data_IF_921122665420
#
_entry.id   IF_921122665420
#
_cell.length_a   1.000
_cell.length_b   1.000
_cell.length_c   1.000
_cell.angle_alpha   90.00
_cell.angle_beta   90.00
_cell.angle_gamma   90.00
#
_symmetry.space_group_name_H-M   'P 1'
#
loop_
_entity.id
_entity.type
_entity.pdbx_description
1 polymer ?
#
# COMPACT_ATOMS: atom_id res chain seq x y z
N UNK A 1 9.52 4.77 11.31
CA UNK A 1 10.75 5.02 11.34
C UNK A 1 11.34 5.68 10.11
N UNK A 2 12.26 6.63 10.26
CA UNK A 2 12.83 7.45 9.10
C UNK A 2 14.01 6.38 8.37
N UNK A 3 13.66 6.88 7.22
CA UNK A 3 14.22 5.77 5.76
C UNK A 3 15.78 5.37 6.15
N UNK A 4 16.37 6.08 7.05
CA UNK A 4 17.41 6.12 7.16
C UNK A 4 18.10 4.61 8.49
N UNK A 5 17.07 3.90 8.62
CA UNK A 5 17.10 3.01 9.73
C UNK A 5 17.20 2.00 8.76
N UNK A 6 17.12 1.82 7.20
CA UNK A 6 16.89 0.41 6.56
C UNK A 6 16.03 -0.47 6.60
N UNK A 7 16.33 -1.43 6.22
CA UNK A 7 15.16 -2.70 5.59
C UNK A 7 14.93 -3.31 7.03
N UNK A 8 15.84 -3.42 7.82
CA UNK A 8 16.17 -4.83 9.20
C UNK A 8 15.04 -4.34 9.86
N UNK A 9 14.33 -3.34 9.85
CA UNK A 9 13.08 -2.71 11.31
C UNK A 9 12.01 -3.43 10.71
N UNK A 10 11.75 -3.20 9.54
CA UNK A 10 10.28 -3.61 8.72
C UNK A 10 10.53 -5.28 8.68
N UNK A 11 11.62 -5.54 7.91
CA UNK A 11 11.34 -7.17 8.38
C UNK A 11 10.97 -7.75 9.74
N UNK A 12 11.90 -7.36 11.04
CA UNK A 12 11.81 -7.43 12.48
C UNK A 12 10.42 -7.72 12.69
N UNK A 13 9.36 -6.12 12.08
CA UNK A 13 8.02 -5.50 12.60
C UNK A 13 7.30 -7.15 11.83
N UNK A 14 7.21 -7.35 10.41
CA UNK A 14 6.61 -8.51 10.05
C UNK A 14 7.12 -9.32 10.59
N UNK A 15 8.00 -9.76 10.84
CA UNK A 15 7.91 -11.33 11.94
C UNK A 15 7.52 -11.33 13.42
N UNK A 16 6.72 -9.98 13.80
CA UNK A 16 6.07 -9.69 14.79
C UNK A 16 4.64 -9.85 14.98
N UNK A 17 4.53 -9.40 13.75
CA UNK A 17 2.86 -9.57 13.11
C UNK A 17 2.47 -10.11 12.27
N UNK A 18 1.19 -10.86 12.36
CA UNK A 18 0.81 -11.52 11.89
C UNK A 18 0.06 -11.68 10.60
N UNK A 19 1.08 -10.62 9.47
CA UNK A 19 1.05 -10.23 8.40
C UNK A 19 0.31 -11.38 7.21
N UNK A 20 -0.89 -10.88 7.31
CA UNK A 20 -1.88 -12.07 5.86
C UNK A 20 -1.29 -11.54 4.42
N UNK A 21 -0.62 -10.67 4.20
CA UNK A 21 0.22 -10.46 2.75
C UNK A 21 0.90 -8.93 3.09
N UNK A 22 1.97 -8.85 2.04
CA UNK A 22 2.88 -7.72 2.47
C UNK A 22 2.93 -7.12 0.84
N UNK A 23 2.53 -6.02 0.62
CA UNK A 23 2.30 -5.74 -1.17
C UNK A 23 3.78 -4.20 -0.77
N UNK A 24 4.04 -4.12 -2.29
CA UNK A 24 5.45 -3.47 -1.98
C UNK A 24 5.13 -2.94 -3.21
N UNK A 25 5.06 -1.35 -3.11
CA UNK A 25 5.12 -0.49 -4.68
C UNK A 25 6.51 0.63 -4.32
N UNK A 26 6.78 1.25 -5.62
CA UNK A 26 7.56 1.69 -5.81
C UNK A 26 9.19 1.34 -6.36
N UNK A 27 9.73 1.74 -7.33
CA UNK A 27 11.05 1.38 -7.38
C UNK A 27 12.33 1.41 -6.38
N UNK A 28 12.35 2.42 -5.67
CA UNK A 28 13.44 2.60 -4.95
C UNK A 28 13.57 1.35 -3.98
N UNK A 29 14.32 1.27 -3.62
CA UNK A 29 14.77 -0.05 -2.07
C UNK A 29 13.64 -1.05 -2.57
N UNK A 30 12.75 -1.47 -3.68
CA UNK A 30 11.45 -2.76 -3.67
C UNK A 30 12.67 -4.04 -3.93
N UNK A 31 13.57 -3.67 -4.19
CA UNK A 31 14.64 -5.03 -4.93
C UNK A 31 15.28 -5.47 -3.43
N UNK A 32 15.60 -4.19 -2.91
CA UNK A 32 16.30 -4.41 -1.90
C UNK A 32 15.51 -4.94 -0.91
N UNK A 33 14.35 -4.59 -0.43
CA UNK A 33 13.50 -4.97 0.49
C UNK A 33 13.05 -6.43 0.37
N UNK A 34 12.54 -6.96 -1.11
CA UNK A 34 12.18 -8.34 -1.44
C UNK A 34 13.32 -9.10 -0.88
N UNK A 35 14.50 -8.93 -1.32
CA UNK A 35 15.82 -9.81 -0.79
C UNK A 35 15.69 -9.60 0.70
N UNK A 36 15.63 -8.75 1.40
CA UNK A 36 15.62 -8.98 2.52
C UNK A 36 14.68 -9.75 3.12
N UNK A 37 13.54 -9.45 2.71
CA UNK A 37 12.65 -11.07 2.88
C UNK A 37 12.64 -12.27 2.99
N UNK A 38 13.17 -12.42 1.99
CA UNK A 38 13.72 -13.62 1.32
C UNK A 38 14.67 -14.02 2.45
N UNK A 39 15.85 -13.37 2.32
CA UNK A 39 16.89 -14.01 3.60
C UNK A 39 16.77 -13.93 4.71
N UNK A 40 15.63 -13.34 5.14
CA UNK A 40 15.11 -13.78 6.78
C UNK A 40 13.85 -14.71 6.75
N UNK A 41 13.87 -15.27 5.41
CA UNK A 41 12.65 -16.43 5.48
C UNK A 41 11.39 -16.23 5.50
N UNK A 42 10.84 -14.95 5.24
CA UNK A 42 10.11 -14.84 5.33
C UNK A 42 8.59 -15.50 4.18
N UNK A 43 7.97 -16.47 5.27
CA UNK A 43 7.31 -16.94 3.73
C UNK A 43 6.00 -16.73 3.46
N UNK A 44 5.99 -15.40 3.34
CA UNK A 44 4.37 -14.78 2.67
C UNK A 44 5.33 -13.88 1.47
N UNK A 45 4.94 -14.64 0.10
CA UNK A 45 5.47 -13.98 -1.76
C UNK A 45 5.16 -12.33 -1.18
N UNK A 46 6.05 -11.39 -1.66
CA UNK A 46 5.42 -9.76 -1.84
C UNK A 46 4.11 -9.68 -2.94
N UNK A 47 3.40 -9.07 -2.92
CA UNK A 47 2.91 -8.81 -4.09
C UNK A 47 3.50 -7.16 -4.73
N UNK A 48 3.80 -7.27 -6.16
CA UNK A 48 4.29 -6.55 -6.87
C UNK A 48 3.45 -5.97 -7.74
N UNK A 49 2.59 -4.62 -7.26
CA UNK A 49 1.48 -4.00 -8.48
C UNK A 49 1.72 -3.53 -9.38
N UNK A 50 1.10 -3.85 -10.39
CA UNK A 50 1.72 -3.46 -12.04
C UNK A 50 0.78 -2.00 -12.00
N UNK A 51 1.18 -1.28 -13.30
CA UNK A 51 0.38 -0.52 -13.22
C UNK A 51 -0.61 -0.07 -13.46
N UNK A 52 -1.29 -1.04 -14.13
CA UNK A 52 -3.07 -1.40 -13.97
C UNK A 52 -3.60 -1.73 -12.29
N UNK A 53 -2.65 -2.01 -11.66
CA UNK A 53 -3.09 -2.46 -10.19
C UNK A 53 -2.90 -0.91 -9.80
N UNK A 54 -2.42 0.12 -9.95
CA UNK A 54 -1.99 1.15 -9.53
C UNK A 54 -3.00 1.78 -9.38
N UNK A 55 -3.81 1.92 -11.05
CA UNK A 55 -4.58 2.83 -10.92
C UNK A 55 -5.85 2.34 -10.11
N UNK A 56 -6.16 0.72 -10.63
CA UNK A 56 -7.45 0.12 -9.85
C UNK A 56 -7.26 0.39 -8.35
N UNK A 57 -6.08 0.17 -7.47
CA UNK A 57 -6.21 0.46 -5.88
C UNK A 57 -6.71 2.39 -5.77
N UNK A 58 -6.42 3.11 -6.23
CA UNK A 58 -6.44 4.56 -6.22
C UNK A 58 -8.15 4.85 -6.11
N UNK A 59 -8.66 4.48 -7.62
CA UNK A 59 -10.09 4.20 -7.79
C UNK A 59 -10.86 3.54 -6.67
N UNK A 60 -10.57 2.23 -6.54
CA UNK A 60 -11.15 1.42 -4.74
C UNK A 60 -10.80 2.69 -3.93
N UNK A 61 -10.07 2.98 -3.42
CA UNK A 61 -9.77 3.78 -2.21
C UNK A 61 -10.56 4.88 -2.20
N UNK A 62 -10.87 5.38 -3.59
CA UNK A 62 -11.89 6.88 -3.15
C UNK A 62 -13.00 6.12 -3.57
N UNK A 63 -13.53 5.23 -4.12
CA UNK A 63 -15.11 4.83 -3.69
C UNK A 63 -15.30 4.63 -2.36
N UNK A 64 -14.06 4.01 -1.60
CA UNK A 64 -14.14 3.68 0.02
C UNK A 64 -14.78 4.47 0.57
N UNK A 65 -13.90 5.90 0.73
CA UNK A 65 -14.28 6.94 0.91
C UNK A 65 -15.05 7.61 0.82
N UNK A 66 -15.77 7.67 -0.44
CA UNK A 66 -17.31 8.07 -0.84
C UNK A 66 -18.57 7.21 -0.19
N UNK A 67 -18.06 6.04 -0.48
CA UNK A 67 -19.12 4.87 0.53
C UNK A 67 -18.85 4.99 2.21
N UNK A 68 -17.81 5.71 2.76
CA UNK A 68 -17.55 5.70 4.20
C UNK A 68 -17.21 4.30 4.46
N UNK A 69 -16.44 3.48 4.03
CA UNK A 69 -16.38 1.99 4.17
C UNK A 69 -14.70 1.88 4.82
N UNK A 70 -14.08 2.73 4.92
CA UNK A 70 -12.72 2.86 5.42
C UNK A 70 -13.19 4.19 6.53
N UNK A 71 -12.07 3.70 7.93
CA UNK A 71 -11.92 4.77 8.93
C UNK A 71 -10.74 4.58 9.35
N UNK A 72 -10.41 5.70 9.93
CA UNK A 72 -8.75 5.93 10.60
C UNK A 72 -9.30 6.56 11.89
N UNK A 73 -7.98 6.60 12.54
CA UNK A 73 -7.77 6.98 13.70
C UNK A 73 -7.67 8.58 14.16
N UNK A 74 -7.60 9.19 12.93
CA UNK A 74 -7.14 10.31 13.17
C UNK A 74 -5.67 11.26 13.70
N UNK A 75 -4.76 9.73 12.94
CA UNK A 75 -3.11 10.00 13.30
C UNK A 75 -2.65 11.76 12.54
N UNK A 76 -2.07 12.30 13.10
CA UNK A 76 -1.64 13.74 12.62
C UNK A 76 -0.90 13.37 10.90
N UNK A 77 0.20 12.67 11.20
CA UNK A 77 1.18 12.34 9.59
C UNK A 77 0.09 12.06 8.87
N UNK A 78 -0.90 10.93 9.08
CA UNK A 78 -1.96 10.48 7.79
C UNK A 78 -3.07 11.52 7.30
N UNK A 79 -3.35 12.88 8.32
CA UNK A 79 -4.19 13.96 8.18
C UNK A 79 -3.04 14.69 7.33
N UNK A 80 -2.18 15.07 8.01
CA UNK A 80 -0.80 15.79 6.79
C UNK A 80 -0.71 15.50 5.48
N UNK A 81 -0.70 13.77 5.50
CA UNK A 81 -0.45 13.38 4.11
C UNK A 81 -1.39 13.58 3.20
N UNK A 82 -2.89 13.33 3.53
CA UNK A 82 -3.99 13.40 3.05
C UNK A 82 -4.52 14.97 2.73
N UNK A 83 -4.04 16.00 3.38
CA UNK A 83 -4.49 17.54 3.23
C UNK A 83 -3.59 18.28 2.15
N UNK A 84 -2.04 17.25 2.09
CA UNK A 84 -1.07 17.51 1.55
C UNK A 84 -0.93 16.94 -0.11
N UNK A 85 -1.92 16.47 -0.73
CA UNK A 85 -1.73 15.43 -1.84
C UNK A 85 -2.57 16.16 -3.25
N UNK A 86 -2.26 15.81 -4.19
CA UNK A 86 -3.20 16.03 -5.27
C UNK A 86 -3.02 14.41 -6.23
N UNK A 87 -4.01 14.89 -6.91
CA UNK A 87 -4.02 13.76 -7.96
C UNK A 87 -3.30 14.25 -9.14
N UNK A 88 -2.46 12.82 -9.64
CA UNK A 88 -1.55 13.13 -11.07
C UNK A 88 -1.98 11.68 -11.52
N UNK A 89 -2.38 12.64 -13.12
CA UNK A 89 -2.26 11.26 -13.89
C UNK A 89 -1.42 10.54 -14.57
N UNK A 90 -1.77 8.65 -14.62
CA UNK A 90 -1.68 7.76 -14.87
C UNK A 90 -1.92 7.71 -16.36
N UNK A 91 -0.59 7.43 -17.29
CA UNK A 91 -1.37 7.21 -18.81
C UNK A 91 -2.23 8.02 -19.73
N UNK A 92 -2.97 7.61 -20.46
CA UNK A 92 -3.69 8.61 -21.28
C UNK A 92 -5.17 8.51 -21.31
N UNK A 93 -5.60 7.26 -20.30
CA UNK A 93 -7.26 6.69 -20.21
C UNK A 93 -7.75 7.17 -19.04
N UNK A 94 -7.25 8.28 -18.03
CA UNK A 94 -8.30 8.82 -17.20
C UNK A 94 -7.51 8.10 -15.66
N UNK A 95 -6.70 7.74 -15.57
CA UNK A 95 -5.98 6.81 -14.62
C UNK A 95 -5.30 7.91 -13.96
N UNK A 96 -5.61 7.23 -12.37
CA UNK A 96 -4.69 8.72 -12.02
C UNK A 96 -4.05 7.99 -10.49
N UNK A 97 -2.79 8.67 -9.54
CA UNK A 97 -2.67 8.87 -8.63
C UNK A 97 -2.36 9.77 -7.38
N UNK A 98 -1.48 9.90 -6.83
CA UNK A 98 -1.41 10.99 -5.67
C UNK A 98 -0.02 10.94 -5.62
N UNK A 99 -0.17 12.39 -5.68
CA UNK A 99 1.43 13.02 -5.09
C UNK A 99 1.61 13.91 -4.01
N UNK A 100 2.65 14.57 -3.35
CA UNK A 100 2.92 15.74 -3.07
C UNK A 100 2.34 17.15 -3.52
N UNK A 101 1.05 17.81 -3.02
CA UNK A 101 1.37 19.19 -3.37
C UNK A 101 2.55 20.01 -2.93
N UNK A 102 3.33 20.04 -2.45
CA UNK A 102 3.93 20.61 -1.81
C UNK A 102 5.55 19.98 -1.21
N UNK A 103 6.62 20.93 -1.66
CA UNK A 103 7.70 20.38 -1.29
C UNK A 103 8.41 19.76 -0.29
N UNK A 104 8.58 18.39 0.40
CA UNK A 104 9.50 18.69 1.63
C UNK A 104 8.06 18.01 1.95
N UNK A 105 6.60 17.30 2.05
CA UNK A 105 5.69 16.93 1.96
C UNK A 105 5.86 15.06 1.54
N UNK A 106 5.68 14.22 2.82
CA UNK A 106 6.06 12.74 2.33
C UNK A 106 4.50 12.19 2.67
N UNK A 107 3.37 11.69 1.53
CA UNK A 107 2.82 11.16 1.53
C UNK A 107 2.72 9.47 1.43
N UNK A 108 3.49 8.98 1.68
CA UNK A 108 4.44 7.80 1.61
C UNK A 108 3.26 6.58 2.87
N UNK A 109 3.00 7.23 3.77
CA UNK A 109 2.04 7.24 4.83
C UNK A 109 0.25 6.80 3.90
N UNK A 110 -0.16 7.56 3.02
CA UNK A 110 -1.73 7.68 2.75
C UNK A 110 -1.12 6.46 1.58
N UNK A 111 -0.15 6.47 0.64
CA UNK A 111 -0.16 5.23 -0.40
C UNK A 111 0.14 4.01 0.28
N UNK A 112 0.69 3.54 1.50
CA UNK A 112 0.79 2.60 1.78
C UNK A 112 -0.70 2.31 2.58
N UNK A 113 -1.41 3.06 3.26
CA UNK A 113 -2.87 2.76 3.30
C UNK A 113 -3.91 2.15 2.18
N UNK A 114 -3.59 3.00 1.01
CA UNK A 114 -4.35 2.73 -0.15
C UNK A 114 -3.68 1.15 -0.48
N UNK A 115 -2.55 0.93 -0.30
CA UNK A 115 -2.00 -0.09 -1.04
C UNK A 115 -2.30 -1.47 0.20
N UNK A 116 -3.02 -1.26 1.31
CA UNK A 116 -3.06 -2.05 2.25
C UNK A 116 -4.84 -2.20 2.06
N UNK A 117 -5.28 -0.72 2.10
CA UNK A 117 -6.78 -1.62 1.38
C UNK A 117 -7.09 -2.41 0.34
N UNK A 118 -6.27 -1.90 -0.65
CA UNK A 118 -6.41 -2.77 -1.68
C UNK A 118 -6.18 -4.11 -1.76
N UNK A 119 -4.91 -4.66 -0.71
CA UNK A 119 -4.51 -6.09 -0.70
C UNK A 119 -5.46 -6.58 0.26
N UNK A 120 -5.63 -5.95 1.29
CA UNK A 120 -6.83 -6.52 1.97
C UNK A 120 -8.30 -7.41 1.14
N UNK A 121 -9.04 -6.23 0.34
CA UNK A 121 -9.98 -6.21 -0.26
C UNK A 121 -9.56 -7.43 -1.46
N UNK A 122 -8.54 -7.90 -2.21
CA UNK A 122 -8.00 -8.86 -2.79
C UNK A 122 -7.90 -10.09 -2.11
N UNK A 123 -7.94 -10.24 -0.40
CA UNK A 123 -7.62 -11.26 0.37
C UNK A 123 -8.93 -11.90 0.80
N UNK A 124 -9.77 -10.97 0.65
CA UNK A 124 -11.37 -11.05 1.11
C UNK A 124 -12.02 -11.89 0.09
N UNK A 125 -11.64 -11.30 -1.42
CA UNK A 125 -12.35 -11.88 -2.40
C UNK A 125 -11.92 -13.52 -2.48
N UNK A 126 -10.59 -13.58 -2.10
CA UNK A 126 -9.68 -15.19 -2.56
C UNK A 126 -10.64 -16.09 -1.50
N UNK A 127 -10.67 -15.42 -0.09
CA UNK A 127 -11.03 -16.44 0.46
C UNK A 127 -12.99 -16.84 0.16
N UNK A 128 -13.46 -15.45 -0.21
CA UNK A 128 -14.72 -15.70 -0.83
C UNK A 128 -14.94 -16.77 -2.29
N UNK A 129 -14.22 -16.86 -2.86
CA UNK A 129 -13.80 -17.86 -4.27
C UNK A 129 -13.81 -19.51 -3.58
N UNK A 130 -13.05 -19.30 -2.36
CA UNK A 130 -13.02 -20.51 -2.24
C UNK A 130 -13.73 -21.33 -1.54
N UNK A 131 -14.82 -20.29 -0.95
CA UNK A 131 -15.71 -20.75 0.37
C UNK A 131 -17.12 -21.47 -0.45
N UNK A 132 -16.88 -21.01 -2.11
CA UNK A 132 -17.70 -21.21 -3.01
C UNK A 132 -17.55 -22.45 -3.92
N UNK A 133 -16.10 -22.59 -3.86
CA UNK A 133 -15.33 -24.07 -4.84
C UNK A 133 -15.72 -24.86 -4.00
N UNK A 134 -16.23 -25.78 -4.68
CA UNK A 134 -16.78 -27.11 -4.07
C UNK A 134 -16.17 -28.34 -5.15
#
# INVERSE_FOLDING_TARGET
RPIRAGVDWIVAWIKTVKAESITIDGDNGKALLVNALKDAKVRIKPVLPKTADIIALHTLFEQALESQSICHLGQPSMVQAATNCEKRAIGSNGGFGYKANKEGIEIALLESAILAHWSCRQSKEKKKRRAVSY
#
